data_IF_794991114807
#
_entry.id   IF_794991114807
#
_cell.length_a   1.000
_cell.length_b   1.000
_cell.length_c   1.000
_cell.angle_alpha   90.00
_cell.angle_beta   90.00
_cell.angle_gamma   90.00
#
_symmetry.space_group_name_H-M   'P 1'
#
loop_
_entity.id
_entity.type
_entity.pdbx_description
1 polymer ?
#
# COMPACT_ATOMS: atom_id res chain seq x y z
N UNK A 1 12.19 56.14 -7.51
CA UNK A 1 11.86 55.19 -6.07
C UNK A 1 10.82 54.19 -6.21
N UNK A 2 9.61 54.23 -6.99
CA UNK A 2 8.70 53.44 -7.56
C UNK A 2 8.78 51.87 -7.90
N UNK A 3 9.97 52.43 -8.88
CA UNK A 3 10.61 50.72 -9.90
C UNK A 3 11.22 49.71 -9.23
N UNK A 4 11.90 50.64 -7.98
CA UNK A 4 12.61 49.75 -7.06
C UNK A 4 11.48 48.89 -5.65
N UNK A 5 10.11 49.11 -5.72
CA UNK A 5 9.27 48.52 -4.82
C UNK A 5 8.78 47.72 -5.79
N UNK A 6 8.66 48.39 -6.79
CA UNK A 6 7.46 47.71 -7.81
C UNK A 6 7.93 46.17 -8.55
N UNK A 7 9.73 45.92 -8.23
CA UNK A 7 10.63 45.09 -8.23
C UNK A 7 10.65 44.11 -7.17
N UNK A 8 10.77 44.46 -6.05
CA UNK A 8 10.83 44.19 -4.48
C UNK A 8 9.42 43.19 -4.30
N UNK A 9 7.97 43.48 -4.66
CA UNK A 9 7.28 43.09 -4.67
C UNK A 9 7.08 41.68 -5.69
N UNK A 10 7.01 42.07 -6.82
CA UNK A 10 7.49 40.90 -7.79
C UNK A 10 8.67 39.55 -7.37
N UNK A 11 9.68 39.99 -6.88
CA UNK A 11 10.68 39.27 -6.65
C UNK A 11 10.41 38.17 -4.58
N UNK A 12 9.20 38.99 -4.07
CA UNK A 12 8.99 38.79 -2.82
C UNK A 12 7.39 37.39 -3.15
N UNK A 13 6.94 37.98 -4.39
CA UNK A 13 5.38 37.04 -4.59
C UNK A 13 5.85 36.16 -5.17
N UNK A 14 7.35 35.58 -6.09
CA UNK A 14 7.68 34.39 -6.48
C UNK A 14 8.63 33.99 -5.40
N UNK A 15 9.04 34.63 -4.70
CA UNK A 15 9.30 33.53 -3.18
C UNK A 15 8.54 32.90 -2.67
N UNK A 16 7.60 33.88 -2.17
CA UNK A 16 5.91 33.29 -1.50
C UNK A 16 5.25 31.85 -2.05
N UNK A 17 5.31 32.23 -3.33
CA UNK A 17 5.24 30.74 -4.44
C UNK A 17 6.06 29.68 -4.57
N UNK A 18 7.26 30.23 -4.46
CA UNK A 18 8.41 28.59 -4.24
C UNK A 18 8.17 28.27 -2.74
N UNK A 19 7.99 29.26 -2.02
CA UNK A 19 7.64 28.36 -0.20
C UNK A 19 6.33 27.57 -0.52
N UNK A 20 5.62 27.47 -0.98
CA UNK A 20 4.63 27.27 -1.08
C UNK A 20 4.38 25.97 -1.52
N UNK A 21 5.36 25.70 -3.10
CA UNK A 21 5.48 24.50 -3.75
C UNK A 21 5.92 23.38 -3.11
N UNK A 22 7.19 23.85 -2.41
CA UNK A 22 8.21 23.25 -1.29
C UNK A 22 7.80 22.11 0.11
N UNK A 23 5.79 23.06 0.05
CA UNK A 23 5.47 22.64 1.61
C UNK A 23 4.65 21.39 1.50
N UNK A 24 4.18 20.99 0.02
CA UNK A 24 4.02 19.66 -0.69
C UNK A 24 4.95 18.76 -0.28
N UNK A 25 4.96 18.25 0.78
CA UNK A 25 6.41 17.01 0.75
C UNK A 25 5.40 15.78 1.05
N UNK A 26 5.52 14.98 0.00
CA UNK A 26 4.29 13.68 0.28
C UNK A 26 5.20 12.74 1.11
N UNK A 27 4.23 12.25 2.27
CA UNK A 27 4.63 11.39 3.18
C UNK A 27 5.41 9.74 2.68
N UNK A 28 5.96 9.54 3.54
CA UNK A 28 6.67 8.28 3.44
C UNK A 28 5.02 7.14 3.61
N UNK A 29 5.26 6.34 2.22
CA UNK A 29 4.41 5.00 2.50
C UNK A 29 4.63 4.20 3.60
N UNK A 30 3.58 4.08 4.54
CA UNK A 30 4.47 3.06 6.10
C UNK A 30 3.57 1.57 6.12
N UNK A 31 4.74 0.77 6.55
CA UNK A 31 3.26 -0.56 6.53
C UNK A 31 3.48 -0.94 7.46
N UNK A 32 2.51 -1.45 7.87
CA UNK A 32 1.77 -2.14 9.46
C UNK A 32 1.79 -3.40 9.10
N UNK A 33 2.01 -4.16 9.82
CA UNK A 33 2.16 -5.48 10.29
C UNK A 33 1.32 -5.95 11.31
N UNK A 34 0.41 -6.69 10.92
CA UNK A 34 -0.53 -7.19 12.19
C UNK A 34 -0.08 -8.06 12.67
N UNK A 35 -0.37 -8.43 14.09
CA UNK A 35 0.35 -9.66 15.33
C UNK A 35 -0.24 -10.44 15.67
N UNK A 36 -1.58 -10.42 14.85
CA UNK A 36 -2.72 -11.60 14.98
C UNK A 36 -3.27 -12.24 13.74
N UNK A 37 -3.31 -11.37 12.46
CA UNK A 37 -3.40 -11.97 11.35
C UNK A 37 -2.08 -11.78 10.32
N UNK A 38 -2.02 -12.58 9.04
CA UNK A 38 -1.19 -12.22 7.81
C UNK A 38 -1.80 -11.12 7.32
N UNK A 39 -1.75 -10.24 8.07
CA UNK A 39 -2.45 -8.65 7.40
C UNK A 39 -0.75 -7.55 7.30
N UNK A 40 -1.48 -6.90 6.18
CA UNK A 40 -0.58 -5.92 5.97
C UNK A 40 -1.31 -4.35 5.83
N UNK A 41 -1.35 -3.70 6.77
CA UNK A 41 -2.08 -2.07 6.45
C UNK A 41 -1.02 -0.80 6.08
N UNK A 42 -1.48 -0.28 4.46
CA UNK A 42 -0.42 0.55 4.11
C UNK A 42 -1.07 1.78 4.56
N UNK A 43 -0.24 2.97 4.81
CA UNK A 43 -0.70 4.17 5.68
C UNK A 43 0.12 5.13 4.11
N UNK A 44 -0.39 6.17 4.13
CA UNK A 44 -0.02 7.57 3.00
C UNK A 44 0.45 7.09 1.87
N UNK A 45 -1.62 6.58 1.19
CA UNK A 45 -1.01 5.81 -0.46
C UNK A 45 -0.63 6.70 -1.11
N UNK A 46 0.11 6.90 -1.73
CA UNK A 46 0.53 7.79 -2.74
C UNK A 46 -0.86 7.50 -3.97
N UNK A 47 -0.57 8.63 -4.87
CA UNK A 47 -1.42 8.96 -6.04
C UNK A 47 -1.06 8.43 -6.81
N UNK A 48 0.20 7.96 -6.75
CA UNK A 48 0.64 6.83 -8.15
C UNK A 48 0.65 5.34 -7.55
N UNK A 49 -0.28 4.57 -8.65
CA UNK A 49 0.01 2.96 -7.92
C UNK A 49 0.57 2.76 -8.32
N UNK A 50 1.85 2.92 -9.29
CA UNK A 50 3.14 2.24 -9.67
C UNK A 50 3.88 2.34 -8.42
N UNK A 51 4.22 3.54 -8.07
CA UNK A 51 5.32 3.61 -7.02
C UNK A 51 4.72 2.86 -5.71
N UNK A 52 3.29 2.71 -5.52
CA UNK A 52 2.59 1.85 -4.67
C UNK A 52 2.99 0.49 -4.83
N UNK A 53 3.13 -0.05 -5.46
CA UNK A 53 3.30 -1.47 -6.10
C UNK A 53 5.08 -1.33 -5.92
N UNK A 54 5.36 -1.24 -6.69
CA UNK A 54 6.82 -0.74 -6.34
C UNK A 54 7.76 -0.85 -4.68
N UNK A 55 7.24 -0.09 -4.10
CA UNK A 55 6.97 -0.19 -2.81
C UNK A 55 6.65 -1.90 -1.83
N UNK A 56 5.56 -2.01 -2.10
CA UNK A 56 4.57 -3.27 -1.73
C UNK A 56 5.86 -4.52 -1.70
N UNK A 57 6.36 -4.35 -3.60
CA UNK A 57 7.36 -5.27 -3.92
C UNK A 57 8.65 -5.18 -2.89
N UNK A 58 9.34 -4.24 -2.36
CA UNK A 58 10.30 -3.85 -1.86
C UNK A 58 10.38 -4.90 -0.14
N UNK A 59 8.97 -4.28 -0.09
CA UNK A 59 8.33 -4.51 1.20
C UNK A 59 8.27 -6.33 1.67
N UNK A 60 7.46 -6.74 0.40
CA UNK A 60 7.53 -8.28 0.49
C UNK A 60 8.57 -9.25 0.69
N UNK A 61 9.24 -8.43 -0.42
CA UNK A 61 10.74 -9.14 -0.27
C UNK A 61 11.51 -9.35 1.08
N UNK A 62 11.47 -8.01 1.35
CA UNK A 62 12.10 -7.82 2.68
C UNK A 62 11.76 -8.06 4.02
N UNK A 63 10.25 -8.55 4.31
CA UNK A 63 9.89 -9.24 5.26
C UNK A 63 9.79 -11.02 4.83
N UNK A 64 10.45 -11.94 3.95
CA UNK A 64 9.76 -12.66 4.09
C UNK A 64 8.53 -13.01 4.20
N UNK A 65 7.53 -12.73 3.75
CA UNK A 65 6.18 -13.22 4.25
C UNK A 65 5.83 -14.37 3.34
N UNK A 66 5.08 -15.26 4.30
CA UNK A 66 4.12 -16.46 3.24
C UNK A 66 3.42 -16.49 1.84
N UNK A 67 2.17 -15.64 2.67
CA UNK A 67 1.12 -15.10 2.33
C UNK A 67 1.15 -13.89 3.39
N UNK A 68 0.34 -12.76 2.89
CA UNK A 68 -0.40 -11.48 3.19
C UNK A 68 -1.64 -11.27 2.60
N UNK A 69 -2.76 -10.76 3.22
CA UNK A 69 -4.04 -9.54 3.05
C UNK A 69 -3.37 -8.30 2.97
N UNK A 70 -3.34 -7.69 1.68
CA UNK A 70 -2.95 -5.80 1.78
C UNK A 70 -4.22 -5.07 1.76
N UNK A 71 -4.45 -3.99 2.29
CA UNK A 71 -5.48 -3.37 2.83
C UNK A 71 -4.52 -1.70 2.95
N UNK A 72 -5.54 -0.84 2.70
CA UNK A 72 -5.62 0.37 3.11
C UNK A 72 -5.66 0.74 4.74
N UNK A 73 -4.35 1.25 5.28
CA UNK A 73 -4.93 1.53 6.68
C UNK A 73 -6.19 2.28 6.83
N UNK A 74 -6.84 2.66 7.85
CA UNK A 74 -7.66 3.61 8.14
C UNK A 74 -8.35 2.96 9.70
N UNK A 75 -9.56 3.56 10.02
CA UNK A 75 -10.40 3.47 11.20
C UNK A 75 -10.98 2.05 11.29
N UNK A 76 -11.23 1.42 10.40
CA UNK A 76 -12.27 0.41 10.02
C UNK A 76 -10.82 -0.73 9.74
N UNK A 77 -9.56 -0.55 9.43
CA UNK A 77 -8.64 -1.86 9.18
C UNK A 77 -7.90 -1.67 9.85
N UNK A 78 -7.69 -0.52 11.24
CA UNK A 78 -6.81 -0.90 12.04
C UNK A 78 -7.48 -1.83 13.14
N UNK A 79 -8.79 -2.00 13.89
CA UNK A 79 -8.96 -2.95 14.63
C UNK A 79 -8.24 -4.88 13.97
N UNK A 80 -7.79 -4.86 12.59
CA UNK A 80 -7.13 -6.08 12.54
C UNK A 80 -5.99 -6.10 12.87
N UNK A 81 -4.98 -5.24 13.38
CA UNK A 81 -3.60 -5.37 13.37
C UNK A 81 -3.68 -5.81 14.77
N UNK A 82 -4.83 -5.87 15.73
CA UNK A 82 -4.14 -6.41 17.30
C UNK A 82 -5.69 -7.49 17.53
N UNK A 83 -5.84 -7.57 16.41
CA UNK A 83 -7.42 -8.26 16.94
C UNK A 83 -7.60 -9.70 15.63
N UNK A 84 -8.45 -10.54 15.70
CA UNK A 84 -8.69 -11.46 14.57
C UNK A 84 -10.52 -11.31 14.33
N UNK A 85 -10.72 -11.53 13.17
CA UNK A 85 -12.05 -12.11 12.70
C UNK A 85 -13.08 -12.61 13.88
N UNK A 86 -14.16 -11.80 13.74
CA UNK A 86 -15.37 -12.72 14.77
C UNK A 86 -15.57 -13.61 14.14
N UNK A 87 -15.71 -14.95 14.87
CA UNK A 87 -16.17 -16.31 14.58
C UNK A 87 -17.41 -16.09 13.96
N UNK A 88 -18.39 -15.57 13.24
CA UNK A 88 -19.28 -15.78 12.48
C UNK A 88 -20.61 -16.39 13.26
N UNK A 89 -20.75 -15.94 14.29
CA UNK A 89 -21.92 -15.45 15.44
C UNK A 89 -23.06 -14.50 14.88
N UNK A 90 -24.03 -14.85 15.30
CA UNK A 90 -25.33 -13.78 14.76
C UNK A 90 -24.82 -12.13 15.52
N UNK A 91 -24.04 -12.02 16.05
CA UNK A 91 -23.60 -10.45 16.91
C UNK A 91 -22.67 -10.40 16.17
N UNK A 92 -21.30 -11.11 14.87
CA UNK A 92 -20.49 -10.77 14.55
C UNK A 92 -20.40 -9.47 13.41
N UNK A 93 -19.63 -8.85 13.58
CA UNK A 93 -19.04 -7.88 12.32
C UNK A 93 -18.28 -7.39 12.22
N UNK A 94 -16.81 -8.21 12.75
CA UNK A 94 -15.70 -7.50 12.44
C UNK A 94 -15.01 -8.95 11.36
N UNK A 95 -15.26 -8.26 10.07
CA UNK A 95 -14.44 -9.09 9.39
C UNK A 95 -14.02 -8.17 8.23
N UNK A 96 -13.08 -8.38 7.69
CA UNK A 96 -12.01 -8.28 6.52
C UNK A 96 -12.68 -7.84 5.01
N UNK A 97 -12.94 -9.20 4.56
CA UNK A 97 -13.78 -9.17 3.56
C UNK A 97 -14.61 -7.73 3.16
N UNK A 98 -15.54 -7.48 4.17
CA UNK A 98 -16.44 -6.11 4.50
C UNK A 98 -16.13 -5.50 3.75
N UNK A 99 -14.56 -4.74 3.78
CA UNK A 99 -13.57 -3.89 3.56
C UNK A 99 -12.69 -3.75 2.35
N UNK A 100 -13.07 -5.17 2.01
CA UNK A 100 -11.85 -5.75 0.45
C UNK A 100 -12.41 -4.49 -0.81
N UNK A 101 -13.99 -4.36 -1.16
CA UNK A 101 -14.25 -3.18 -2.11
C UNK A 101 -13.38 -1.83 -1.89
N UNK A 102 -13.83 -1.43 -1.20
CA UNK A 102 -13.24 -0.09 -0.95
C UNK A 102 -11.69 0.27 -0.25
N UNK A 103 -11.28 -0.48 0.71
CA UNK A 103 -9.73 -0.78 1.40
C UNK A 103 -9.08 -1.61 0.58
N UNK A 104 -9.30 -2.92 0.12
CA UNK A 104 -8.47 -3.79 -0.46
C UNK A 104 -7.12 -3.32 -1.56
N UNK A 105 -6.27 -3.57 -1.14
CA UNK A 105 -5.25 -3.39 -2.48
C UNK A 105 -4.83 -4.54 -2.90
N UNK A 106 -4.13 -5.13 -2.13
CA UNK A 106 -3.79 -7.08 -2.66
C UNK A 106 -3.79 -7.82 -1.91
N UNK A 107 -3.63 -9.41 -2.76
CA UNK A 107 -3.56 -10.93 -1.60
C UNK A 107 -2.24 -11.25 -2.70
N UNK A 108 -0.86 -11.41 -1.85
CA UNK A 108 0.81 -11.70 -1.77
C UNK A 108 0.33 -13.44 -1.73
N UNK A 109 1.13 -14.21 -2.15
CA UNK A 109 1.38 -15.37 -1.70
C UNK A 109 3.00 -16.03 -2.23
N UNK A 110 3.09 -16.96 -1.26
CA UNK A 110 4.50 -18.13 -1.96
C UNK A 110 4.16 -18.90 -2.84
N UNK A 111 4.28 -19.44 -3.64
CA UNK A 111 3.87 -20.69 -4.26
C UNK A 111 4.97 -21.75 -4.79
N UNK A 112 5.09 -22.80 -4.96
CA UNK A 112 6.66 -23.73 -5.24
C UNK A 112 6.01 -23.95 -6.56
N UNK A 113 7.33 -23.94 -7.47
CA UNK A 113 7.19 -23.90 -9.32
C UNK A 113 6.59 -25.44 -9.32
N UNK A 114 5.78 -25.97 -10.19
CA UNK A 114 5.13 -27.31 -10.74
C UNK A 114 6.08 -28.19 -10.83
N UNK A 115 7.23 -27.77 -11.77
CA UNK A 115 8.43 -28.72 -12.11
C UNK A 115 9.78 -28.33 -11.52
N UNK A 116 9.49 -28.07 -10.21
CA UNK A 116 10.82 -27.80 -9.79
C UNK A 116 10.28 -26.94 -7.77
N UNK A 117 10.08 -28.17 -7.30
CA UNK A 117 9.90 -28.00 -5.67
C UNK A 117 10.42 -27.27 -4.64
N UNK A 118 11.88 -27.11 -5.42
CA UNK A 118 12.69 -26.42 -4.25
C UNK A 118 13.06 -24.74 -4.71
N UNK A 119 12.00 -24.39 -5.97
CA UNK A 119 12.09 -22.96 -6.35
C UNK A 119 10.56 -22.20 -5.76
N UNK A 120 10.71 -21.14 -5.11
CA UNK A 120 9.82 -20.82 -4.99
C UNK A 120 9.30 -19.40 -5.59
N UNK A 121 7.95 -18.82 -6.19
CA UNK A 121 7.71 -17.71 -6.31
C UNK A 121 6.58 -16.94 -5.56
N UNK A 122 6.88 -15.87 -5.94
CA UNK A 122 6.01 -14.75 -5.25
C UNK A 122 4.97 -14.27 -6.34
N UNK A 123 3.59 -14.26 -5.48
CA UNK A 123 2.68 -13.93 -6.58
C UNK A 123 1.96 -13.32 -5.85
N UNK A 124 1.46 -12.05 -6.40
CA UNK A 124 0.79 -11.10 -5.87
C UNK A 124 -0.44 -10.20 -6.67
N UNK A 125 -1.90 -10.32 -6.19
CA UNK A 125 -3.24 -10.38 -7.24
C UNK A 125 -3.46 -8.93 -6.38
N UNK A 126 -3.77 -7.82 -7.30
CA UNK A 126 -4.25 -6.69 -7.36
C UNK A 126 -5.78 -6.71 -7.16
N UNK A 127 -6.81 -6.41 -6.30
CA UNK A 127 -7.98 -5.99 -5.96
C UNK A 127 -8.26 -5.08 -7.39
N UNK A 128 -9.76 -4.75 -7.43
CA UNK A 128 -9.94 -3.94 -9.14
C UNK A 128 -9.40 -2.30 -8.64
N UNK A 129 -9.23 -1.98 -7.58
CA UNK A 129 -9.41 -0.41 -7.21
C UNK A 129 -7.53 -0.46 -7.66
N UNK A 130 -7.01 -1.41 -7.90
CA UNK A 130 -5.23 -1.23 -8.01
C UNK A 130 -4.62 -2.21 -9.48
N UNK A 131 -5.59 -3.12 -9.78
CA UNK A 131 -5.49 -4.10 -10.86
C UNK A 131 -6.40 -5.04 -11.03
N UNK A 132 -6.16 -6.52 -11.72
CA UNK A 132 -7.24 -7.48 -11.80
C UNK A 132 -6.85 -8.30 -11.17
N UNK A 133 -8.01 -8.90 -10.11
CA UNK A 133 -7.30 -10.24 -8.95
C UNK A 133 -7.11 -11.20 -9.96
N UNK A 134 -7.44 -11.51 -11.10
CA UNK A 134 -7.82 -12.96 -11.72
C UNK A 134 -6.24 -12.86 -13.18
N UNK A 135 -5.64 -11.77 -12.75
CA UNK A 135 -4.53 -11.40 -13.58
C UNK A 135 -3.29 -11.28 -12.70
N UNK A 136 -2.82 -11.89 -11.96
CA UNK A 136 -1.60 -12.28 -11.06
C UNK A 136 -0.49 -11.74 -11.52
N UNK A 137 0.41 -10.78 -10.68
CA UNK A 137 1.82 -10.79 -11.10
C UNK A 137 2.71 -11.43 -10.64
N UNK A 138 3.60 -12.00 -11.37
CA UNK A 138 5.05 -12.31 -10.39
C UNK A 138 5.97 -11.55 -9.80
N UNK A 139 6.20 -11.70 -8.32
CA UNK A 139 7.21 -10.48 -7.75
C UNK A 139 8.58 -10.87 -7.35
N UNK A 140 8.53 -12.39 -7.22
CA UNK A 140 9.61 -13.02 -6.72
C UNK A 140 10.21 -13.75 -7.64
N UNK A 141 11.05 -14.00 -7.89
CA UNK A 141 11.68 -15.57 -8.62
C UNK A 141 11.38 -15.74 -10.38
N UNK A 142 11.52 -16.80 -10.75
CA UNK A 142 10.62 -17.16 -12.10
C UNK A 142 10.78 -19.00 -11.89
N UNK A 143 9.91 -19.16 -12.29
CA UNK A 143 9.60 -20.97 -12.80
C UNK A 143 10.42 -20.94 -14.11
N UNK A 144 11.62 -21.87 -14.81
CA UNK A 144 11.78 -22.13 -16.04
C UNK A 144 10.76 -23.29 -16.63
#
# INVERSE_FOLDING_TARGET
MFEKQKLMIKKSFVFIIMLLVISCKEKEIEFYQSETMNLVLVKNLPKNDSLLKEELKKYLISQKIEYTEIYEYSWDTEYFLTHEEDDGGPTSSHFLDLHQEERGIAYFYKEKCKNDSLKTIGVIRYYDKYGYFYHPDTIIGKCK
#
